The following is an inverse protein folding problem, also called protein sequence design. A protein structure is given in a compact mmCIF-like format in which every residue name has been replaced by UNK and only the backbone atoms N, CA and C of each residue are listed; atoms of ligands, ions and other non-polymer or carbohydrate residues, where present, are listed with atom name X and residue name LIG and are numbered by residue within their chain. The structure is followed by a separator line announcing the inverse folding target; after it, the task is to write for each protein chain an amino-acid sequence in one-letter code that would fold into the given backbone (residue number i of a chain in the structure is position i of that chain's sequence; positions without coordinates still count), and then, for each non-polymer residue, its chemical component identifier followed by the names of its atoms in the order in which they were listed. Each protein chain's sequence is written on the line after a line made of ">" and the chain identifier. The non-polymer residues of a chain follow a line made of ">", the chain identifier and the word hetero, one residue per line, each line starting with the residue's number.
data_IF_679477502333
#
_entry.id   IF_679477502333
#
_cell.length_a   1.000
_cell.length_b   1.000
_cell.length_c   1.000
_cell.angle_alpha   90.00
_cell.angle_beta   90.00
_cell.angle_gamma   90.00
#
_symmetry.space_group_name_H-M   'P 1'
#
loop_
_entity.id
_entity.type
_entity.pdbx_description
1 polymer ?
#
# COMPACT_ATOMS: atom_id res chain seq x y z
N UNK A 1 -15.44 16.28 -18.26
CA UNK A 1 -15.22 17.93 -18.01
C UNK A 1 -13.48 17.12 -18.25
N UNK A 2 -12.52 18.32 -19.18
CA UNK A 2 -11.24 17.93 -19.02
C UNK A 2 -10.69 18.67 -17.97
N UNK A 3 -9.14 18.04 -17.33
CA UNK A 3 -8.28 18.60 -16.17
C UNK A 3 -7.34 18.89 -17.26
N UNK A 4 -6.39 19.69 -16.67
CA UNK A 4 -4.68 20.18 -16.71
C UNK A 4 -4.43 19.28 -15.91
N UNK A 5 -3.71 17.78 -16.29
CA UNK A 5 -2.69 17.03 -15.74
C UNK A 5 -1.30 17.26 -16.21
N UNK A 6 -0.65 17.56 -14.98
CA UNK A 6 1.21 17.86 -14.82
C UNK A 6 1.65 16.16 -15.00
N UNK A 7 2.16 15.86 -16.06
CA UNK A 7 3.04 14.44 -15.91
C UNK A 7 4.65 14.10 -16.04
N UNK A 8 4.48 14.11 -15.54
CA UNK A 8 6.09 13.83 -15.28
C UNK A 8 7.12 12.48 -15.52
N UNK A 9 7.10 12.08 -16.42
CA UNK A 9 7.99 10.50 -17.07
C UNK A 9 9.46 10.85 -16.59
N UNK A 10 9.95 9.97 -15.62
CA UNK A 10 11.34 9.76 -15.39
C UNK A 10 11.47 8.76 -16.36
N UNK A 11 12.45 9.04 -17.15
CA UNK A 11 13.15 8.42 -18.01
C UNK A 11 14.66 7.29 -17.61
N UNK A 12 15.00 6.00 -17.70
CA UNK A 12 15.86 5.54 -17.36
C UNK A 12 17.14 6.15 -17.66
N UNK A 13 17.98 6.41 -17.43
CA UNK A 13 19.53 6.81 -18.13
C UNK A 13 20.24 5.23 -18.97
N UNK A 14 20.83 5.66 -19.71
CA UNK A 14 21.58 4.96 -20.78
C UNK A 14 22.35 3.63 -20.39
N UNK A 15 22.53 3.40 -19.48
CA UNK A 15 23.69 2.63 -18.61
C UNK A 15 22.41 1.66 -17.83
N UNK A 16 21.00 2.06 -17.78
CA UNK A 16 19.53 1.19 -17.06
C UNK A 16 20.44 0.85 -15.22
N UNK A 17 21.34 1.95 -14.72
CA UNK A 17 21.55 2.06 -13.43
C UNK A 17 20.91 2.62 -12.53
N UNK A 18 19.71 3.96 -13.28
CA UNK A 18 19.51 4.94 -12.10
C UNK A 18 18.64 5.91 -13.03
N UNK A 19 18.02 7.08 -12.75
CA UNK A 19 17.12 8.06 -13.08
C UNK A 19 18.06 8.68 -13.97
N UNK A 20 17.21 8.59 -15.36
CA UNK A 20 17.97 9.94 -16.57
C UNK A 20 17.26 11.22 -16.48
N UNK A 21 16.60 11.71 -17.97
CA UNK A 21 16.00 12.65 -18.19
C UNK A 21 14.56 12.73 -17.61
N UNK A 22 14.09 13.58 -17.23
CA UNK A 22 12.76 13.50 -16.87
C UNK A 22 11.93 14.46 -18.22
N UNK A 23 10.89 13.73 -19.05
CA UNK A 23 9.99 14.23 -19.95
C UNK A 23 8.81 15.15 -18.67
N UNK A 24 8.48 16.67 -18.54
CA UNK A 24 7.64 17.17 -18.04
C UNK A 24 7.01 17.79 -18.95
N UNK A 25 5.06 17.10 -19.01
CA UNK A 25 4.42 18.07 -19.65
C UNK A 25 2.92 18.35 -18.99
N UNK A 26 2.24 19.24 -19.46
CA UNK A 26 0.92 19.26 -19.04
C UNK A 26 -0.10 18.71 -20.35
N UNK A 27 -1.21 17.94 -19.72
CA UNK A 27 -2.15 17.91 -20.81
C UNK A 27 -3.57 17.88 -20.26
N UNK A 28 -4.66 18.32 -21.21
CA UNK A 28 -5.93 18.39 -20.83
C UNK A 28 -6.41 16.23 -21.27
N UNK A 29 -6.84 16.48 -20.24
CA UNK A 29 -7.77 14.78 -19.79
C UNK A 29 -8.14 14.44 -19.18
N UNK A 30 -9.62 14.00 -20.18
CA UNK A 30 -10.91 14.12 -19.66
C UNK A 30 -10.43 12.95 -18.60
N UNK A 31 -11.62 12.89 -17.45
CA UNK A 31 -12.17 12.18 -16.34
C UNK A 31 -11.86 10.59 -15.95
N UNK A 32 -12.38 10.15 -17.84
CA UNK A 32 -12.94 8.61 -18.19
C UNK A 32 -11.59 8.12 -19.24
N UNK A 33 -10.80 8.99 -19.31
CA UNK A 33 -9.82 8.90 -20.50
C UNK A 33 -8.31 7.51 -20.24
N UNK A 34 -8.07 6.77 -20.67
CA UNK A 34 -6.83 6.25 -20.51
C UNK A 34 -5.86 6.63 -20.13
N UNK A 35 -5.17 7.17 -18.94
CA UNK A 35 -3.81 7.73 -18.37
C UNK A 35 -2.62 6.61 -19.60
N UNK A 36 -2.56 5.70 -19.35
CA UNK A 36 -1.57 5.04 -20.33
C UNK A 36 -1.58 5.30 -21.96
N UNK A 37 -3.16 5.09 -22.46
CA UNK A 37 -2.78 5.84 -23.49
C UNK A 37 -2.37 7.47 -23.50
N UNK A 38 -2.20 7.93 -22.71
CA UNK A 38 -2.29 9.88 -22.66
C UNK A 38 -0.57 9.73 -22.93
N UNK A 39 -0.13 8.71 -21.69
CA UNK A 39 1.40 8.49 -21.43
C UNK A 39 2.20 8.09 -22.50
N UNK A 40 1.73 6.98 -23.40
CA UNK A 40 2.14 6.31 -24.73
C UNK A 40 1.99 7.45 -26.00
N UNK A 41 1.19 8.18 -25.77
CA UNK A 41 1.18 9.19 -26.73
C UNK A 41 2.49 10.89 -26.71
N UNK A 42 2.77 10.96 -25.38
CA UNK A 42 3.44 11.75 -25.05
C UNK A 42 5.19 11.23 -25.46
N UNK A 43 5.35 9.69 -24.93
CA UNK A 43 6.50 9.33 -25.00
C UNK A 43 6.90 8.67 -26.72
N UNK A 44 5.61 8.62 -27.44
CA UNK A 44 6.17 8.75 -29.16
C UNK A 44 6.12 9.98 -29.70
N UNK A 45 5.62 10.61 -29.05
CA UNK A 45 6.11 12.06 -29.51
C UNK A 45 7.31 12.56 -29.32
N UNK A 46 8.29 11.86 -28.46
CA UNK A 46 9.66 12.42 -27.21
C UNK A 46 10.51 11.38 -27.79
N UNK A 47 9.95 10.89 -28.93
CA UNK A 47 11.10 9.30 -29.48
C UNK A 47 12.39 9.44 -30.20
N UNK A 48 12.57 10.73 -30.07
CA UNK A 48 14.01 11.30 -30.73
C UNK A 48 14.84 10.94 -28.95
N UNK A 49 14.15 10.92 -27.69
CA UNK A 49 15.03 11.75 -26.45
C UNK A 49 14.86 10.08 -25.72
N UNK A 50 14.34 9.36 -26.17
CA UNK A 50 14.22 7.84 -25.44
C UNK A 50 15.61 7.07 -25.77
N UNK A 51 15.81 5.86 -24.97
CA UNK A 51 17.26 5.19 -25.58
C UNK A 51 16.59 4.09 -26.52
N UNK A 52 17.45 4.11 -27.58
CA UNK A 52 16.92 2.78 -28.58
C UNK A 52 16.16 1.53 -27.89
N UNK A 53 16.89 1.23 -26.74
CA UNK A 53 15.98 -0.50 -26.24
C UNK A 53 15.14 0.03 -25.61
N UNK A 54 14.08 1.56 -25.61
CA UNK A 54 13.38 1.44 -24.69
C UNK A 54 12.34 0.98 -25.92
N UNK A 55 11.18 0.02 -25.87
CA UNK A 55 10.30 0.08 -27.06
C UNK A 55 9.16 0.66 -26.17
N UNK A 56 8.54 1.13 -26.91
CA UNK A 56 6.93 1.97 -26.95
C UNK A 56 6.01 1.35 -27.59
N UNK A 57 5.49 0.15 -27.13
CA UNK A 57 4.16 -0.30 -27.30
C UNK A 57 2.90 -0.45 -26.30
N UNK A 58 1.64 -1.06 -26.36
CA UNK A 58 0.66 -0.89 -25.82
C UNK A 58 0.85 -2.02 -24.47
N UNK A 59 2.37 -2.65 -24.87
CA UNK A 59 2.47 -4.02 -23.88
C UNK A 59 3.36 -3.03 -22.43
N UNK A 60 3.81 -2.05 -22.80
CA UNK A 60 5.20 -1.74 -22.00
C UNK A 60 4.56 -1.40 -20.87
N UNK A 61 5.29 -1.72 -20.11
CA UNK A 61 4.77 -1.43 -18.11
C UNK A 61 5.69 0.03 -17.77
N UNK A 62 4.56 0.37 -17.07
CA UNK A 62 4.16 1.55 -16.80
C UNK A 62 3.46 1.71 -15.31
N UNK A 63 4.73 2.52 -14.75
CA UNK A 63 4.22 2.88 -12.81
C UNK A 63 3.75 4.17 -12.95
N UNK A 64 2.70 4.37 -12.12
CA UNK A 64 2.05 5.57 -12.56
C UNK A 64 2.08 6.12 -10.78
N UNK A 65 2.44 6.82 -10.41
CA UNK A 65 2.49 7.78 -8.88
C UNK A 65 1.50 9.14 -8.81
N UNK A 66 0.95 9.17 -7.37
CA UNK A 66 0.76 10.83 -7.68
C UNK A 66 1.75 11.55 -6.88
N UNK A 67 2.12 12.73 -7.55
CA UNK A 67 3.00 13.61 -6.84
C UNK A 67 2.53 14.27 -5.18
N UNK A 68 3.54 13.62 -4.51
CA UNK A 68 2.90 13.88 -2.86
C UNK A 68 4.66 14.86 -2.19
N UNK A 69 4.57 15.24 -1.31
CA UNK A 69 5.50 15.59 -0.18
C UNK A 69 5.98 14.51 0.10
N UNK A 70 5.04 12.93 0.33
CA UNK A 70 5.94 11.87 0.32
C UNK A 70 6.25 11.51 -0.96
N UNK A 71 7.89 10.93 -0.60
CA UNK A 71 8.22 9.85 -2.06
C UNK A 71 7.11 8.57 -2.20
N UNK A 72 6.11 8.81 -3.18
CA UNK A 72 5.23 8.07 -3.45
C UNK A 72 6.29 6.70 -4.25
N UNK A 73 7.24 7.04 -4.29
CA UNK A 73 8.19 5.69 -5.25
C UNK A 73 8.84 5.08 -4.81
N UNK A 74 9.58 5.79 -3.53
CA UNK A 74 9.71 5.03 -2.00
C UNK A 74 9.06 4.07 -1.06
N UNK A 75 7.33 4.88 -1.33
CA UNK A 75 6.99 3.91 -0.61
C UNK A 75 6.49 2.99 -1.90
N UNK A 76 6.24 2.97 -2.58
CA UNK A 76 5.47 1.60 -3.19
C UNK A 76 6.50 0.90 -4.42
N UNK A 77 7.72 1.06 -4.61
CA UNK A 77 8.91 0.94 -5.32
C UNK A 77 8.45 0.65 -6.80
N UNK A 78 8.81 -0.07 -7.63
CA UNK A 78 8.81 -0.54 -8.96
C UNK A 78 7.72 -0.02 -9.73
N UNK A 79 6.38 -0.44 -8.54
CA UNK A 79 5.11 -1.49 -9.48
C UNK A 79 4.21 -0.06 -9.57
N UNK A 80 4.37 1.13 -8.82
CA UNK A 80 2.99 2.14 -9.22
C UNK A 80 2.43 2.04 -8.20
N UNK A 81 0.65 2.27 -7.95
CA UNK A 81 0.03 2.49 -6.63
C UNK A 81 -0.60 0.72 -6.50
N UNK A 82 -0.60 0.42 -5.89
CA UNK A 82 -0.73 -0.53 -5.78
C UNK A 82 -2.45 -1.27 -5.46
N UNK A 83 -3.48 -0.33 -5.09
CA UNK A 83 -4.97 -0.06 -4.77
C UNK A 83 -5.66 0.41 -5.61
N UNK A 84 -6.73 -0.30 -5.89
CA UNK A 84 -8.42 0.46 -6.48
C UNK A 84 -8.99 0.42 -5.41
N UNK A 85 -10.37 0.86 -5.68
CA UNK A 85 -11.36 1.79 -5.22
C UNK A 85 -12.65 0.55 -6.24
N UNK A 86 -13.16 -0.64 -5.01
CA UNK A 86 -14.06 -0.91 -6.03
C UNK A 86 -15.28 0.02 -5.30
N UNK A 87 -16.72 -0.25 -6.63
CA UNK A 87 -17.64 0.70 -6.46
C UNK A 87 -18.27 0.32 -4.70
N UNK A 88 -18.19 -0.28 -4.05
CA UNK A 88 -18.82 -0.14 -2.71
C UNK A 88 -17.88 1.06 -1.80
N UNK A 89 -16.79 1.49 -1.99
CA UNK A 89 -15.68 2.30 -1.85
C UNK A 89 -14.89 1.03 -0.70
N UNK A 90 -14.58 0.14 -0.62
CA UNK A 90 -13.73 -0.82 -0.38
C UNK A 90 -12.59 -0.85 -1.46
N UNK A 91 -11.09 -1.40 -0.40
CA UNK A 91 -9.79 -1.40 -1.45
C UNK A 91 -9.74 -2.74 -1.88
N UNK A 92 -9.18 -2.80 -3.23
CA UNK A 92 -8.80 -4.05 -3.53
C UNK A 92 -7.49 -3.54 -4.17
N UNK A 93 -6.53 -4.83 -3.48
CA UNK A 93 -4.94 -4.77 -3.38
C UNK A 93 -4.66 -5.30 -5.02
N UNK A 94 -3.74 -5.08 -5.45
CA UNK A 94 -3.34 -4.79 -6.95
C UNK A 94 -1.84 -5.81 -6.65
N UNK A 95 -1.95 -6.96 -7.29
CA UNK A 95 -0.27 -7.87 -7.94
C UNK A 95 0.23 -6.97 -8.06
N UNK A 96 1.88 -7.04 -8.39
CA UNK A 96 2.38 -5.89 -8.63
C UNK A 96 2.58 -5.68 -10.12
N UNK A 97 2.32 -6.71 -10.97
CA UNK A 97 2.08 -6.94 -12.32
C UNK A 97 0.87 -6.23 -12.72
N UNK A 98 -0.32 -6.50 -12.01
CA UNK A 98 -1.61 -5.86 -12.38
C UNK A 98 -1.23 -4.27 -12.30
N UNK A 99 -0.77 -4.04 -11.41
CA UNK A 99 -0.66 -3.17 -11.66
C UNK A 99 0.49 -2.18 -12.78
N UNK A 100 0.79 -2.48 -13.12
CA UNK A 100 1.84 -2.05 -14.35
C UNK A 100 1.38 -2.16 -15.76
N UNK A 101 -0.02 -2.72 -15.92
CA UNK A 101 -0.67 -2.92 -16.59
C UNK A 101 -2.36 -2.65 -16.72
N UNK A 102 -2.23 -1.66 -15.05
CA UNK A 102 -3.74 -1.23 -15.27
C UNK A 102 -3.68 -0.09 -16.37
N UNK A 103 -4.91 -0.15 -16.89
CA UNK A 103 -5.54 0.88 -17.65
C UNK A 103 -6.32 2.23 -16.42
N UNK A 104 -5.20 3.07 -15.94
CA UNK A 104 -5.68 4.05 -14.64
C UNK A 104 -6.61 5.02 -15.67
N UNK A 105 -7.67 5.15 -14.73
CA UNK A 105 -8.14 7.12 -15.49
C UNK A 105 -7.87 7.59 -13.89
N UNK A 106 -8.00 8.72 -14.72
CA UNK A 106 -7.92 10.05 -13.94
C UNK A 106 -8.79 10.21 -12.68
N UNK A 107 -10.57 9.75 -12.51
CA UNK A 107 -11.12 9.69 -11.87
C UNK A 107 -11.15 8.28 -10.99
N UNK A 108 -10.54 7.50 -10.88
CA UNK A 108 -9.58 6.46 -10.25
C UNK A 108 -9.27 6.71 -9.46
N UNK A 109 -8.01 8.11 -9.78
CA UNK A 109 -7.07 8.31 -8.83
C UNK A 109 -7.36 9.52 -7.80
N UNK A 110 -8.18 9.95 -8.27
CA UNK A 110 -9.28 11.40 -7.57
C UNK A 110 -9.92 10.72 -6.23
N UNK A 111 -10.59 9.15 -6.66
CA UNK A 111 -11.40 8.38 -5.87
C UNK A 111 -10.58 7.97 -4.78
N UNK A 112 -8.77 7.66 -5.08
CA UNK A 112 -7.84 7.26 -4.21
C UNK A 112 -7.54 8.16 -2.89
N UNK A 113 -7.33 9.59 -4.06
CA UNK A 113 -7.32 10.51 -3.46
C UNK A 113 -8.84 11.05 -2.10
N UNK A 114 -9.47 10.95 -2.36
CA UNK A 114 -10.73 11.14 -1.99
C UNK A 114 -11.43 10.45 -0.41
N UNK A 115 -10.86 8.93 -0.73
CA UNK A 115 -10.78 7.90 0.06
C UNK A 115 -9.47 8.17 0.71
N UNK A 116 -8.57 8.79 0.84
CA UNK A 116 -7.44 9.02 1.69
C UNK A 116 -6.34 8.10 1.89
N UNK A 117 -6.58 6.82 0.78
CA UNK A 117 -6.00 5.85 0.07
C UNK A 117 -4.28 6.28 -0.42
N UNK A 118 -4.59 7.51 -0.89
CA UNK A 118 -3.51 7.84 -1.22
C UNK A 118 -3.51 9.31 -0.71
N UNK A 119 -1.87 9.75 -0.81
CA UNK A 119 -1.43 11.44 -0.41
C UNK A 119 -1.33 12.05 -1.81
N UNK A 120 -1.71 13.01 -2.03
CA UNK A 120 -1.53 13.80 -3.52
C UNK A 120 -1.51 14.27 -4.38
N UNK A 121 -1.94 14.57 -5.48
CA UNK A 121 -2.39 15.44 -6.36
C UNK A 121 -3.10 14.46 -7.25
N UNK A 122 -3.78 14.17 -7.81
CA UNK A 122 -4.64 13.73 -9.19
C UNK A 122 -4.01 14.22 -10.59
N UNK A 123 -3.76 15.25 -10.31
CA UNK A 123 -3.90 16.19 -11.45
C UNK A 123 -2.23 16.66 -11.62
N UNK A 124 -1.36 15.87 -11.06
CA UNK A 124 0.34 15.98 -10.60
C UNK A 124 0.54 14.61 -10.91
N UNK A 125 1.65 13.86 -11.68
CA UNK A 125 2.00 12.19 -11.96
C UNK A 125 3.79 12.44 -12.35
N UNK A 126 3.78 11.18 -11.55
CA UNK A 126 4.70 10.76 -11.36
C UNK A 126 4.93 9.65 -12.51
N UNK A 127 5.06 9.27 -13.88
CA UNK A 127 5.92 8.07 -14.54
C UNK A 127 7.02 7.46 -14.44
N UNK A 128 6.96 6.03 -14.16
CA UNK A 128 8.24 5.29 -14.01
C UNK A 128 7.48 4.34 -15.15
N UNK A 129 8.97 3.71 -15.89
CA UNK A 129 9.18 2.94 -17.04
C UNK A 129 9.95 1.88 -16.33
N UNK A 130 9.56 1.14 -15.73
CA UNK A 130 9.99 -0.45 -16.00
C UNK A 130 11.02 -1.08 -16.95
N UNK A 131 12.66 -1.14 -16.71
CA UNK A 131 12.87 -1.86 -17.82
C UNK A 131 13.55 -2.97 -16.72
N UNK A 132 12.87 -4.12 -17.65
CA UNK A 132 13.27 -5.29 -17.12
C UNK A 132 12.36 -5.98 -15.47
N UNK A 133 11.82 -6.94 -15.66
CA UNK A 133 11.33 -7.71 -14.34
C UNK A 133 12.24 -8.42 -14.06
N UNK A 134 13.09 -7.87 -13.82
CA UNK A 134 14.52 -8.64 -13.72
C UNK A 134 13.93 -9.66 -12.39
N UNK A 135 14.36 -11.06 -11.58
CA UNK A 135 13.65 -11.98 -10.78
C UNK A 135 13.76 -11.17 -9.35
N UNK A 136 12.84 -10.37 -9.45
CA UNK A 136 11.93 -9.84 -8.56
C UNK A 136 12.31 -10.84 -6.89
N UNK A 137 13.23 -11.62 -6.57
CA UNK A 137 13.35 -12.12 -5.08
C UNK A 137 13.37 -11.23 -4.42
N UNK A 138 11.56 -11.19 -3.79
CA UNK A 138 11.74 -10.65 -2.68
C UNK A 138 12.46 -9.50 -2.26
N UNK A 139 13.52 -8.88 -3.48
CA UNK A 139 14.46 -8.10 -2.84
C UNK A 139 14.02 -6.80 -2.51
N UNK A 140 13.38 -6.72 -1.51
CA UNK A 140 12.82 -5.31 -0.82
C UNK A 140 12.10 -4.95 0.81
N UNK A 141 13.11 -6.31 1.49
CA UNK A 141 12.46 -5.91 3.31
C UNK A 141 13.75 -6.70 3.91
N UNK A 142 15.02 -5.51 4.12
CA UNK A 142 16.33 -6.07 4.76
C UNK A 142 15.46 -5.75 6.62
N UNK A 143 14.91 -6.66 6.85
CA UNK A 143 14.54 -7.11 8.24
C UNK A 143 15.53 -8.08 9.51
N UNK A 144 16.72 -8.20 8.54
CA UNK A 144 18.26 -9.01 9.23
C UNK A 144 18.88 -8.04 10.16
N UNK A 145 19.14 -6.65 10.89
CA UNK A 145 19.61 -6.02 11.38
C UNK A 145 18.60 -5.52 12.88
N UNK A 146 18.07 -5.98 13.50
CA UNK A 146 17.26 -5.83 14.61
C UNK A 146 16.97 -6.87 15.28
N UNK A 147 17.46 -8.01 15.70
CA UNK A 147 17.74 -9.06 16.10
C UNK A 147 19.07 -9.13 17.15
N UNK A 148 19.05 -8.08 17.91
CA UNK A 148 19.85 -8.16 19.48
C UNK A 148 19.35 -7.16 20.46
N UNK A 149 19.22 -7.42 21.81
CA UNK A 149 18.75 -6.56 22.53
C UNK A 149 17.45 -5.96 22.82
N UNK A 150 16.47 -6.93 23.72
CA UNK A 150 16.59 -6.43 24.75
C UNK A 150 15.31 -7.67 25.55
N UNK A 151 15.50 -8.77 26.28
CA UNK A 151 15.31 -9.38 27.17
C UNK A 151 15.34 -8.56 28.15
N UNK A 152 14.41 -7.74 29.12
CA UNK A 152 14.09 -7.71 30.23
C UNK A 152 13.29 -6.69 30.96
N UNK A 153 12.66 -7.18 31.90
CA UNK A 153 11.58 -5.98 32.91
C UNK A 153 10.38 -6.74 32.05
N UNK A 154 9.69 -7.40 33.02
CA UNK A 154 8.27 -7.21 33.85
C UNK A 154 8.06 -6.07 34.31
N UNK A 155 7.00 -5.91 34.73
CA UNK A 155 5.69 -5.99 35.72
C UNK A 155 4.84 -5.26 35.50
N UNK A 156 3.31 -5.80 36.44
CA UNK A 156 2.43 -5.37 36.72
C UNK A 156 0.83 -5.18 35.89
N UNK A 157 0.03 -6.31 35.18
CA UNK A 157 -0.78 -6.41 35.03
C UNK A 157 -1.50 -7.55 36.36
N UNK A 158 -2.43 -6.76 37.11
CA UNK A 158 -2.46 -7.52 38.40
C UNK A 158 -3.66 -8.56 37.62
N UNK A 159 -3.41 -9.76 38.61
CA UNK A 159 -4.80 -10.78 38.63
C UNK A 159 -5.76 -10.69 38.27
N UNK A 160 -5.96 -11.87 36.88
CA UNK A 160 -6.65 -13.12 36.73
C UNK A 160 -6.12 -14.14 36.64
N UNK A 161 -6.54 -15.28 36.89
CA UNK A 161 -5.69 -16.57 36.65
C UNK A 161 -5.14 -16.70 35.38
N UNK A 162 -3.96 -17.40 34.91
CA UNK A 162 -3.32 -17.51 34.01
C UNK A 162 -4.14 -18.26 32.75
N UNK A 163 -4.61 -19.32 32.86
CA UNK A 163 -5.78 -19.91 32.58
C UNK A 163 -7.08 -19.22 31.69
N UNK A 164 -7.64 -18.42 32.13
CA UNK A 164 -7.93 -17.57 31.75
C UNK A 164 -7.75 -16.23 30.94
N UNK A 165 -6.82 -16.16 31.05
CA UNK A 165 -5.97 -15.12 30.64
C UNK A 165 -5.83 -15.70 29.01
N UNK A 166 -4.95 -16.88 28.89
CA UNK A 166 -5.20 -17.52 27.99
C UNK A 166 -6.20 -17.78 26.89
N UNK A 167 -7.32 -18.20 27.92
CA UNK A 167 -8.62 -18.24 26.75
C UNK A 167 -9.08 -17.29 26.25
N UNK A 168 -9.16 -15.81 27.08
CA UNK A 168 -9.32 -14.42 26.50
C UNK A 168 -8.55 -14.12 25.71
N UNK A 169 -7.16 -14.51 25.95
CA UNK A 169 -6.18 -13.95 24.87
C UNK A 169 -6.30 -15.00 23.61
N UNK A 170 -6.77 -16.24 23.99
CA UNK A 170 -7.09 -17.13 22.37
C UNK A 170 -8.07 -17.19 22.13
N UNK A 171 -9.35 -16.36 22.38
CA UNK A 171 -10.63 -15.71 21.85
C UNK A 171 -10.04 -14.64 20.75
N UNK A 172 -9.84 -13.73 21.89
CA UNK A 172 -9.23 -12.03 21.32
C UNK A 172 -8.60 -12.45 19.56
N UNK A 173 -7.72 -13.33 19.63
CA UNK A 173 -6.78 -13.38 18.48
C UNK A 173 -6.93 -14.68 17.76
N UNK A 174 -7.98 -15.70 17.73
CA UNK A 174 -8.52 -16.45 17.37
C UNK A 174 -9.68 -15.47 16.32
N UNK A 175 -10.62 -14.62 16.69
CA UNK A 175 -11.22 -13.43 16.00
C UNK A 175 -10.31 -12.63 15.17
N UNK A 176 -9.31 -11.77 15.63
CA UNK A 176 -8.35 -11.43 14.80
C UNK A 176 -7.86 -12.47 13.21
N UNK A 177 -7.47 -13.52 13.67
CA UNK A 177 -7.19 -14.54 12.61
C UNK A 177 -8.25 -14.73 11.75
N UNK A 178 -9.23 -15.16 12.26
CA UNK A 178 -10.85 -15.02 11.35
C UNK A 178 -10.84 -14.19 10.20
N UNK A 179 -10.94 -12.82 11.40
CA UNK A 179 -11.05 -11.58 10.26
C UNK A 179 -9.68 -11.38 8.81
N UNK A 180 -8.84 -11.71 9.77
CA UNK A 180 -7.59 -11.13 8.81
C UNK A 180 -7.65 -12.41 7.60
N UNK A 181 -8.38 -13.56 8.13
CA UNK A 181 -8.05 -14.92 6.77
C UNK A 181 -9.52 -14.25 5.99
N UNK A 182 -10.65 -13.64 6.08
CA UNK A 182 -11.76 -13.52 5.82
C UNK A 182 -11.11 -12.61 4.69
N UNK A 183 -9.84 -11.72 5.08
CA UNK A 183 -9.56 -10.41 4.00
C UNK A 183 -8.53 -10.49 3.12
N UNK A 184 -7.87 -11.75 3.66
CA UNK A 184 -7.21 -12.41 2.89
C UNK A 184 -7.70 -12.79 1.65
N UNK A 185 -8.41 -13.68 2.11
CA UNK A 185 -9.13 -14.40 0.81
C UNK A 185 -10.34 -13.75 -0.03
N UNK A 186 -10.76 -12.43 0.58
CA UNK A 186 -11.99 -11.44 -0.10
C UNK A 186 -11.00 -10.06 -0.87
N UNK A 187 -9.89 -9.96 -0.48
CA UNK A 187 -9.46 -8.45 -1.25
C UNK A 187 -8.45 -8.71 -1.82
N UNK A 188 -7.90 -9.71 -2.48
CA UNK A 188 -6.52 -10.49 -2.66
C UNK A 188 -5.57 -10.21 -2.58
N UNK A 189 -5.57 -9.99 -0.55
CA UNK A 189 -4.46 -9.71 0.07
C UNK A 189 -3.65 -11.14 0.51
N UNK A 190 -2.22 -11.04 0.01
CA UNK A 190 -1.95 -12.36 0.02
C UNK A 190 -1.03 -12.34 1.38
N UNK A 191 -0.77 -11.69 1.82
CA UNK A 191 -0.50 -11.60 3.34
C UNK A 191 -0.58 -10.43 4.19
N UNK A 192 -0.55 -11.30 5.96
CA UNK A 192 -0.97 -10.12 6.79
C UNK A 192 -0.33 -8.59 6.93
N UNK A 193 0.73 -8.81 6.34
CA UNK A 193 1.98 -7.82 6.61
C UNK A 193 1.43 -6.68 5.66
N UNK A 194 0.59 -6.86 4.38
CA UNK A 194 0.36 -5.87 3.52
C UNK A 194 -0.63 -5.12 4.17
N UNK A 195 -1.75 -5.48 5.05
CA UNK A 195 -2.61 -5.09 6.09
C UNK A 195 -1.86 -4.24 6.66
N UNK A 196 -0.80 -4.13 7.37
CA UNK A 196 -0.15 -3.38 8.11
C UNK A 196 0.45 -1.99 7.44
N UNK A 197 1.36 -2.55 6.16
CA UNK A 197 1.74 -1.45 5.33
C UNK A 197 0.74 -0.40 4.75
N UNK A 198 -0.56 -1.22 4.81
CA UNK A 198 -1.52 0.05 3.79
C UNK A 198 -2.09 0.55 5.07
N UNK A 199 -2.10 0.50 6.58
CA UNK A 199 -2.33 1.53 7.76
C UNK A 199 -1.40 2.26 7.77
N UNK A 200 0.03 1.84 7.80
CA UNK A 200 0.94 2.44 7.82
C UNK A 200 1.09 3.76 7.18
N UNK A 201 0.28 3.58 5.97
CA UNK A 201 0.35 4.37 4.50
C UNK A 201 -0.02 5.75 5.34
N UNK A 202 -0.48 5.66 6.52
CA UNK A 202 -1.21 7.41 7.09
C UNK A 202 -0.98 7.36 8.22
N UNK A 203 -0.61 8.60 8.90
CA UNK A 203 0.00 8.85 10.12
C UNK A 203 -1.64 8.69 11.36
N UNK A 204 -2.64 8.80 10.24
CA UNK A 204 -3.97 8.58 11.60
C UNK A 204 -5.10 8.19 10.50
N UNK A 205 -6.00 7.53 11.10
CA UNK A 205 -7.00 6.95 10.17
C UNK A 205 -8.82 7.30 11.14
N UNK A 206 -9.16 7.92 10.62
CA UNK A 206 -11.25 7.58 11.62
C UNK A 206 -11.28 6.60 11.28
N UNK A 207 -11.79 5.71 12.06
CA UNK A 207 -12.40 4.28 12.33
C UNK A 207 -13.42 4.06 10.72
N UNK A 208 -14.27 5.07 10.74
CA UNK A 208 -15.39 4.46 9.95
C UNK A 208 -14.86 4.35 8.65
N UNK A 209 -14.03 5.61 8.42
CA UNK A 209 -13.40 5.77 7.19
C UNK A 209 -12.40 4.86 6.86
N UNK A 210 -11.47 3.76 7.80
CA UNK A 210 -10.71 2.56 7.65
C UNK A 210 -12.01 1.41 7.72
N UNK A 211 -12.76 1.57 8.52
CA UNK A 211 -13.93 0.49 8.01
C UNK A 211 -14.34 0.18 7.29
N UNK A 212 -15.00 1.33 6.18
CA UNK A 212 -15.41 1.16 5.17
C UNK A 212 -14.39 0.96 3.78
N UNK A 213 -12.96 1.06 3.93
CA UNK A 213 -12.18 0.99 2.82
C UNK A 213 -11.57 -0.39 2.95
N UNK A 214 -11.42 -0.89 4.36
CA UNK A 214 -11.24 -2.35 4.47
C UNK A 214 -12.75 -3.31 4.37
N UNK A 215 -13.92 -2.59 4.12
CA UNK A 215 -15.15 -3.76 3.79
C UNK A 215 -15.59 -4.12 5.10
N UNK A 216 -15.07 -3.78 6.80
CA UNK A 216 -15.55 -4.65 7.59
C UNK A 216 -16.85 -3.86 8.09
N UNK A 217 -17.26 -4.99 8.76
CA UNK A 217 -19.03 -4.83 8.95
C UNK A 217 -19.10 -3.83 10.11
N UNK A 218 -18.19 -4.45 11.36
CA UNK A 218 -18.33 -4.66 12.73
C UNK A 218 -17.11 -3.27 13.52
N UNK A 219 -17.57 -2.29 13.60
CA UNK A 219 -16.77 -1.62 14.53
C UNK A 219 -15.65 -2.40 15.65
N UNK A 220 -16.37 -3.07 16.42
CA UNK A 220 -15.35 -3.97 17.16
C UNK A 220 -14.49 -5.09 16.32
N UNK A 221 -14.60 -5.47 15.32
CA UNK A 221 -13.52 -6.33 13.87
C UNK A 221 -12.22 -5.09 14.06
N UNK A 222 -12.29 -3.84 13.53
CA UNK A 222 -11.82 -2.84 13.34
C UNK A 222 -10.93 -2.01 14.36
N UNK A 223 -11.31 -2.18 15.61
CA UNK A 223 -10.80 -1.68 16.87
C UNK A 223 -10.27 -3.00 17.34
N UNK A 224 -10.48 -4.10 17.40
CA UNK A 224 -9.49 -5.21 17.65
C UNK A 224 -8.08 -5.32 16.78
N UNK A 225 -8.68 -5.21 15.22
CA UNK A 225 -7.04 -5.35 14.43
C UNK A 225 -6.46 -4.26 14.77
N UNK A 226 -6.76 -3.03 14.90
CA UNK A 226 -5.77 -1.46 15.15
C UNK A 226 -5.08 -1.78 16.40
N UNK A 227 -6.13 -2.05 17.44
CA UNK A 227 -5.13 -2.75 18.84
C UNK A 227 -4.17 -3.77 18.62
N UNK A 228 -4.13 -4.77 17.61
CA UNK A 228 -3.14 -5.83 17.51
C UNK A 228 -2.03 -5.44 16.68
N UNK A 229 -2.27 -4.67 15.95
CA UNK A 229 -1.21 -3.50 14.93
C UNK A 229 -0.39 -2.65 16.05
N UNK A 230 -0.75 -2.36 17.33
CA UNK A 230 -0.31 -1.47 17.83
C UNK A 230 -0.84 0.23 17.80
N UNK A 231 -2.02 -0.04 17.14
CA UNK A 231 -2.10 1.38 17.40
C UNK A 231 -3.50 2.10 18.56
N UNK A 232 -3.67 3.35 18.69
CA UNK A 232 -4.15 4.18 19.74
C UNK A 232 -5.00 5.04 19.50
N UNK A 233 -6.53 4.80 19.94
CA UNK A 233 -7.27 6.25 19.89
C UNK A 233 -6.25 7.12 20.30
N UNK A 234 -6.86 8.54 19.30
CA UNK A 234 -6.32 9.94 19.40
C UNK A 234 -7.12 10.25 19.21
N UNK A 235 -8.38 11.65 20.35
CA UNK A 235 -9.19 12.16 19.40
C UNK A 235 -10.14 11.35 18.91
N UNK A 236 -10.38 12.07 17.50
CA UNK A 236 -11.30 11.12 16.22
C UNK A 236 -10.71 9.99 15.53
N UNK A 237 -9.02 9.72 16.16
CA UNK A 237 -8.33 9.02 15.03
C UNK A 237 -7.65 8.17 15.70
N UNK A 238 -7.23 7.01 14.64
CA UNK A 238 -5.90 5.56 15.42
C UNK A 238 -5.28 5.78 14.92
N UNK A 239 -3.84 6.41 15.63
CA UNK A 239 -2.50 6.34 15.22
C UNK A 239 -2.19 5.75 15.40
N UNK A 240 -0.67 5.35 15.20
CA UNK A 240 0.48 3.86 15.94
C UNK A 240 0.66 5.12 17.22
N UNK A 241 0.35 3.50 18.01
CA UNK A 241 0.63 4.06 19.37
C UNK A 241 1.55 4.04 19.89
N UNK A 242 2.48 5.29 21.08
CA UNK A 242 3.85 5.13 21.42
C UNK A 242 3.71 4.78 23.13
N UNK A 243 3.13 4.21 23.72
CA UNK A 243 3.33 3.08 24.64
C UNK A 243 4.27 1.97 24.36
N UNK A 244 4.57 1.71 25.47
CA UNK A 244 5.52 -0.18 25.82
C UNK A 244 4.23 -0.75 25.45
N UNK A 245 3.32 -0.99 25.81
CA UNK A 245 2.03 -2.13 25.33
C UNK A 245 1.66 -2.06 23.69
N UNK A 246 1.64 -0.58 23.17
CA UNK A 246 1.75 -1.01 21.80
C UNK A 246 2.72 -1.02 20.98
N UNK A 247 4.11 -1.23 21.17
CA UNK A 247 5.18 -1.16 20.38
C UNK A 247 5.43 -2.87 20.76
N UNK A 248 5.29 -3.61 21.63
CA UNK A 248 4.72 -4.63 22.46
C UNK A 248 4.03 -5.36 21.24
N UNK A 249 2.77 -5.15 21.37
CA UNK A 249 1.65 -5.13 20.40
C UNK A 249 1.99 -5.30 18.64
N UNK A 250 2.54 -4.36 18.25
CA UNK A 250 3.17 -4.18 17.27
C UNK A 250 4.47 -5.44 17.04
N UNK A 251 5.36 -5.35 17.73
CA UNK A 251 6.37 -6.54 17.32
C UNK A 251 5.73 -7.66 17.14
N UNK A 252 5.20 -8.48 18.14
CA UNK A 252 4.04 -9.43 18.00
C UNK A 252 3.65 -9.73 17.10
N UNK A 253 2.38 -8.60 16.23
CA UNK A 253 1.95 -9.15 14.53
C UNK A 253 3.23 -9.44 13.73
N UNK A 254 4.18 -8.40 13.70
CA UNK A 254 5.39 -8.35 12.92
C UNK A 254 5.81 -9.84 12.74
N UNK A 255 5.82 -10.28 14.08
CA UNK A 255 7.24 -11.76 14.74
C UNK A 255 5.86 -12.93 14.26
N UNK A 256 4.50 -12.51 13.82
CA UNK A 256 3.30 -13.61 13.35
C UNK A 256 2.88 -13.47 12.04
N UNK A 257 3.36 -12.56 11.25
CA UNK A 257 2.98 -12.14 10.31
C UNK A 257 2.80 -13.54 9.17
N UNK A 258 3.58 -14.26 9.12
CA UNK A 258 3.75 -15.20 7.98
C UNK A 258 2.84 -16.84 9.12
N UNK A 259 2.32 -16.55 10.39
CA UNK A 259 1.95 -17.74 10.73
C UNK A 259 0.26 -16.96 10.64
N UNK A 260 0.13 -16.02 9.94
CA UNK A 260 -1.28 -15.42 9.54
C UNK A 260 -2.22 -16.00 8.06
N UNK A 261 -0.83 -16.08 7.59
CA UNK A 261 -0.67 -16.23 6.56
C UNK A 261 -1.18 -18.16 5.52
N UNK A 262 -1.02 -19.17 7.12
CA UNK A 262 -0.50 -20.60 6.65
C UNK A 262 -1.96 -21.22 6.67
N UNK A 263 -3.01 -20.68 6.74
CA UNK A 263 -4.24 -21.60 6.62
C UNK A 263 -5.05 -21.73 5.68
N UNK A 264 -4.62 -21.20 4.77
CA UNK A 264 -5.10 -20.67 2.99
C UNK A 264 -4.59 -22.00 2.42
N UNK A 265 -3.63 -23.27 2.81
CA UNK A 265 -3.96 -24.39 2.41
C UNK A 265 -4.02 -25.20 3.25
N UNK A 266 -5.40 -25.33 2.91
CA UNK A 266 -5.85 -27.45 3.62
C UNK A 266 -7.23 -27.59 2.96
#
# INVERSE_FOLDING_TARGET
>A
MKRSVKIRIILPDKNFSGFGNTIITRKQVNLDDSLREVILAILKKHRNHLSKYLSIDETRPIAIYLHSSEDNFKKYGYFGIPYTVNKDKSVKFLAPTESLHRIWTLKELEELVRTGVLTGDANDLDVYLPIGLGAVGSAGFDWLSFIVNTMTAASYVGRLPGCIKRIIYHKKYKNIRIVVNKWIKNNNIKEAYQIREFIDTKSGWELKTLKTILGIQYDADMICILEALGYEPYANEWRLGKSAESRKRRRRWECNEKKYAKSSYK
#
